data_IF_940563462205
#
_entry.id   IF_940563462205
#
_cell.length_a   1.000
_cell.length_b   1.000
_cell.length_c   1.000
_cell.angle_alpha   90.00
_cell.angle_beta   90.00
_cell.angle_gamma   90.00
#
_symmetry.space_group_name_H-M   'P 1'
#
loop_
_entity.id
_entity.type
_entity.pdbx_description
1 polymer ?
#
# COMPACT_ATOMS: atom_id res chain seq x y z
N UNK A 1 -6.86 0.45 1.98
CA UNK A 1 -5.80 1.24 2.41
C UNK A 1 -4.49 0.54 2.54
N UNK A 2 -4.40 -0.39 3.10
CA UNK A 2 -3.35 -1.62 3.50
C UNK A 2 -2.19 -1.36 2.30
N UNK A 3 -2.76 -1.80 1.45
CA UNK A 3 -2.15 -2.05 -0.27
C UNK A 3 -1.49 -0.92 -1.10
N UNK A 4 -2.35 0.17 -1.13
CA UNK A 4 -2.09 1.05 -1.53
C UNK A 4 -0.67 1.89 -0.47
N UNK A 5 -0.82 1.60 0.67
CA UNK A 5 -0.31 2.24 1.75
C UNK A 5 1.44 1.32 1.85
N UNK A 6 1.45 0.06 1.44
CA UNK A 6 2.25 -0.85 1.34
C UNK A 6 2.52 -0.45 0.21
N UNK A 7 2.59 -0.26 -0.85
CA UNK A 7 2.99 0.07 -2.14
C UNK A 7 3.46 1.30 -1.87
N UNK A 8 2.77 2.26 -1.61
CA UNK A 8 3.46 3.49 -1.77
C UNK A 8 4.88 3.59 -0.94
N UNK A 9 4.77 2.88 0.05
CA UNK A 9 6.09 2.86 1.00
C UNK A 9 7.08 1.60 0.67
N UNK A 10 7.15 0.52 -0.44
CA UNK A 10 7.32 -0.74 -0.73
C UNK A 10 7.62 -1.67 0.25
N UNK A 11 7.07 -1.58 1.01
CA UNK A 11 6.80 -2.37 2.68
C UNK A 11 5.86 -2.26 3.60
N UNK A 12 5.92 -2.46 4.75
CA UNK A 12 5.09 -2.46 5.63
C UNK A 12 4.86 -1.37 5.74
N UNK A 13 3.42 -0.33 5.50
CA UNK A 13 3.50 0.74 5.91
C UNK A 13 3.73 1.54 7.30
N UNK A 14 3.79 0.43 8.42
CA UNK A 14 3.45 1.45 9.94
C UNK A 14 4.95 1.21 10.53
N UNK A 15 5.95 0.44 9.23
CA UNK A 15 7.27 0.86 9.58
C UNK A 15 7.95 2.35 9.27
N UNK A 16 6.94 2.93 8.55
CA UNK A 16 7.40 4.08 8.37
C UNK A 16 6.32 5.61 8.64
N UNK A 17 5.28 5.17 9.40
CA UNK A 17 4.08 5.88 10.03
C UNK A 17 3.75 5.21 11.42
N UNK A 18 3.40 6.52 12.13
CA UNK A 18 3.43 6.19 13.67
C UNK A 18 1.25 4.89 13.34
N UNK A 19 1.70 3.71 13.93
CA UNK A 19 0.14 3.19 14.05
C UNK A 19 -1.05 3.89 14.76
N UNK A 20 -0.58 4.64 15.41
CA UNK A 20 -1.74 5.78 16.52
C UNK A 20 -2.24 6.65 15.83
N UNK A 21 -1.42 7.12 14.60
CA UNK A 21 -2.30 8.46 14.48
C UNK A 21 -2.48 8.01 12.90
N UNK A 22 -3.28 8.82 12.50
CA UNK A 22 -4.03 8.65 11.01
C UNK A 22 -2.74 8.39 9.95
N UNK A 23 -3.06 7.88 8.79
CA UNK A 23 -1.73 7.39 8.22
C UNK A 23 -1.67 8.35 7.17
N UNK A 24 -3.02 8.97 6.21
CA UNK A 24 -3.45 9.80 5.30
C UNK A 24 -2.70 11.72 5.92
N UNK A 25 -2.70 11.77 7.23
CA UNK A 25 -2.30 12.72 7.47
C UNK A 25 -1.06 13.06 8.34
N UNK A 26 -0.32 11.74 7.93
CA UNK A 26 1.05 11.88 8.52
C UNK A 26 1.79 11.76 6.56
N UNK A 27 1.34 12.40 5.25
CA UNK A 27 1.47 12.43 4.34
C UNK A 27 1.98 13.36 3.87
N UNK A 28 3.24 13.98 3.51
CA UNK A 28 3.33 15.47 2.75
C UNK A 28 2.26 14.92 1.07
N UNK A 29 2.40 16.14 0.54
CA UNK A 29 1.81 16.87 -0.63
C UNK A 29 1.94 15.96 -2.09
N UNK A 30 3.87 15.66 -1.99
CA UNK A 30 4.30 14.43 -2.49
C UNK A 30 3.44 12.84 -2.62
N UNK A 31 3.84 12.55 -1.46
CA UNK A 31 3.14 11.32 -0.62
C UNK A 31 1.59 11.33 -0.86
N UNK A 32 0.38 12.03 -1.28
CA UNK A 32 -0.64 11.99 -1.23
C UNK A 32 -1.05 12.25 -2.62
N UNK A 33 -0.11 12.67 -3.88
CA UNK A 33 -0.51 12.48 -4.97
C UNK A 33 -0.06 11.63 -5.71
N UNK A 34 0.96 10.48 -4.77
CA UNK A 34 1.57 9.16 -5.58
C UNK A 34 0.16 8.30 -4.83
N UNK A 35 -0.12 8.59 -3.86
CA UNK A 35 -1.04 7.31 -3.34
C UNK A 35 -2.08 7.51 -4.10
N UNK A 36 -2.58 8.62 -4.49
CA UNK A 36 -3.94 8.91 -5.54
C UNK A 36 -3.34 8.10 -6.78
N UNK A 37 -2.44 8.09 -7.30
CA UNK A 37 -2.36 7.81 -8.48
C UNK A 37 -2.37 6.17 -8.57
N UNK A 38 -1.67 5.46 -7.44
CA UNK A 38 -1.26 4.22 -7.02
C UNK A 38 -2.84 4.24 -6.70
N UNK A 39 -4.03 4.52 -6.42
CA UNK A 39 -5.40 4.05 -6.13
C UNK A 39 -6.22 4.26 -7.58
N UNK A 40 -5.83 5.29 -7.93
CA UNK A 40 -6.37 5.25 -9.76
C UNK A 40 -6.35 4.17 -10.71
N UNK A 41 -5.33 3.84 -10.37
CA UNK A 41 -4.52 2.30 -11.40
C UNK A 41 -4.96 1.31 -10.46
N UNK A 42 -5.64 1.19 -9.42
CA UNK A 42 -6.49 0.22 -9.17
C UNK A 42 -7.89 0.29 -9.29
N UNK A 43 -8.19 1.43 -9.51
CA UNK A 43 -9.66 1.61 -10.03
C UNK A 43 -10.03 1.70 -11.73
N UNK A 44 -8.47 2.05 -12.29
CA UNK A 44 -8.60 1.60 -13.79
C UNK A 44 -8.34 0.47 -14.31
N UNK A 45 -7.18 -0.54 -13.27
CA UNK A 45 -7.27 -1.85 -13.52
C UNK A 45 -7.52 -3.18 -13.41
N UNK A 46 -7.62 -4.11 -14.01
CA UNK A 46 -8.38 -5.56 -13.27
C UNK A 46 -7.73 -5.84 -12.16
N UNK A 47 -8.49 -6.86 -11.36
CA UNK A 47 -8.43 -7.07 -10.28
C UNK A 47 -7.12 -8.08 -10.09
N UNK A 48 -6.19 -8.24 -11.18
CA UNK A 48 -5.18 -8.54 -11.40
C UNK A 48 -3.98 -8.07 -10.62
N UNK A 49 -4.16 -6.77 -10.80
CA UNK A 49 -2.90 -6.06 -10.28
C UNK A 49 -3.03 -5.51 -8.55
N UNK A 50 -4.30 -5.70 -8.51
CA UNK A 50 -4.83 -5.85 -7.12
C UNK A 50 -4.60 -7.33 -6.39
N UNK A 51 -4.62 -8.05 -7.08
CA UNK A 51 -4.20 -9.52 -6.62
C UNK A 51 -2.63 -9.58 -6.28
N UNK A 52 -1.69 -9.08 -6.99
CA UNK A 52 -0.39 -8.72 -7.27
C UNK A 52 0.39 -7.89 -5.75
N UNK A 53 -0.20 -6.95 -5.77
CA UNK A 53 0.18 -5.81 -4.49
C UNK A 53 -0.12 -6.37 -3.55
N UNK A 54 -1.44 -7.28 -3.33
CA UNK A 54 -2.05 -8.20 -2.06
C UNK A 54 -0.91 -9.20 -1.34
N UNK A 55 -0.39 -10.11 -2.85
CA UNK A 55 0.77 -10.50 -2.52
C UNK A 55 1.85 -10.11 -1.99
N UNK A 56 2.44 -9.08 -2.69
CA UNK A 56 3.66 -8.31 -2.35
C UNK A 56 3.34 -7.70 -0.44
N UNK A 57 2.19 -7.08 -0.27
CA UNK A 57 1.87 -6.83 0.92
C UNK A 57 2.05 -7.80 1.84
N UNK A 58 1.66 -9.44 1.42
CA UNK A 58 2.07 -10.15 1.99
C UNK A 58 3.05 -10.85 2.52
N UNK A 59 3.62 -10.77 1.56
CA UNK A 59 5.21 -10.78 1.28
C UNK A 59 5.95 -10.30 2.53
N UNK A 60 5.70 -8.96 2.51
CA UNK A 60 6.50 -8.40 3.34
C UNK A 60 5.93 -8.19 5.05
N UNK A 61 5.10 -9.09 5.31
CA UNK A 61 4.59 -9.28 6.41
C UNK A 61 4.91 -10.80 6.82
N UNK A 62 5.66 -11.33 6.14
CA UNK A 62 6.28 -12.78 6.27
C UNK A 62 4.77 -13.47 6.20
N UNK A 63 3.44 -13.36 6.02
CA UNK A 63 1.86 -14.06 5.76
C UNK A 63 1.79 -14.70 4.11
N UNK A 64 2.53 -14.37 3.58
CA UNK A 64 2.81 -15.32 2.37
C UNK A 64 2.80 -16.49 2.27
N UNK A 65 1.82 -17.16 2.21
CA UNK A 65 1.43 -18.89 2.32
C UNK A 65 2.49 -19.19 0.73
N UNK A 66 3.69 -19.66 1.01
CA UNK A 66 4.08 -20.51 0.29
C UNK A 66 3.11 -22.15 0.21
N UNK A 67 2.61 -22.49 -0.35
CA UNK A 67 1.61 -23.77 -0.67
C UNK A 67 2.69 -24.35 -1.77
#
# INVERSE_FOLDING_TARGET
MRIILDQLFQGCWYDHLDRRLVAYKQLNNQKLTQAIALAETLLAGDTEILAHWNRESLQWRGKLKTN
#
